data_IF_171120161932
#
_entry.id   IF_171120161932
#
_cell.length_a   1.000
_cell.length_b   1.000
_cell.length_c   1.000
_cell.angle_alpha   90.00
_cell.angle_beta   90.00
_cell.angle_gamma   90.00
#
_symmetry.space_group_name_H-M   'P 1'
#
loop_
_entity.id
_entity.type
_entity.pdbx_description
1 polymer ?
#
# COMPACT_ATOMS: atom_id res chain seq x y z
N UNK A 1 43.22 76.95 -12.73
CA UNK A 1 42.85 77.53 -11.21
C UNK A 1 41.65 77.31 -11.12
N UNK A 2 41.30 76.86 -9.99
CA UNK A 2 40.06 77.05 -9.17
C UNK A 2 38.79 75.69 -10.04
N UNK A 3 38.49 74.93 -9.07
CA UNK A 3 38.06 74.62 -7.67
C UNK A 3 37.58 72.95 -7.62
N UNK A 4 37.67 72.12 -5.81
CA UNK A 4 37.94 71.00 -6.11
C UNK A 4 36.52 70.91 -5.43
N UNK A 5 35.57 70.18 -5.46
CA UNK A 5 34.29 69.78 -4.36
C UNK A 5 34.04 68.43 -4.55
N UNK A 6 34.15 67.72 -3.51
CA UNK A 6 33.91 66.77 -3.00
C UNK A 6 32.57 66.66 -2.26
N UNK A 7 31.57 65.27 -2.40
CA UNK A 7 30.21 64.85 -1.98
C UNK A 7 30.24 63.52 -2.88
N UNK A 8 30.66 62.35 -1.99
CA UNK A 8 30.25 62.36 -0.09
C UNK A 8 28.37 61.34 -0.27
N UNK A 9 28.98 59.82 -0.61
CA UNK A 9 27.81 59.72 -0.79
C UNK A 9 28.22 58.30 -0.18
N UNK A 10 27.70 58.14 1.08
CA UNK A 10 27.53 56.89 2.31
C UNK A 10 27.30 55.56 1.14
N UNK A 11 28.44 54.31 1.01
CA UNK A 11 27.80 53.22 0.80
C UNK A 11 27.67 52.31 1.48
N UNK A 12 25.83 52.36 1.87
CA UNK A 12 25.55 51.64 2.93
C UNK A 12 25.62 49.97 2.47
N UNK A 13 26.38 49.30 2.39
CA UNK A 13 26.44 48.01 2.51
C UNK A 13 25.73 47.18 3.90
N UNK A 14 24.21 46.95 3.22
CA UNK A 14 23.30 45.79 3.27
C UNK A 14 24.15 44.43 3.31
N UNK A 15 24.41 43.79 4.87
CA UNK A 15 24.75 42.75 4.87
C UNK A 15 23.19 41.88 4.63
N UNK A 16 22.66 41.38 3.65
CA UNK A 16 21.46 40.18 3.67
C UNK A 16 22.16 39.26 4.80
N UNK A 17 22.49 39.03 5.80
CA UNK A 17 21.96 37.64 6.47
C UNK A 17 20.66 37.04 6.10
N UNK A 18 20.86 35.95 4.61
CA UNK A 18 20.02 35.26 4.76
C UNK A 18 19.84 34.36 5.47
N UNK A 19 19.07 34.19 6.12
CA UNK A 19 18.38 33.11 7.43
C UNK A 19 18.12 32.29 6.87
N UNK A 20 18.99 31.49 7.02
CA UNK A 20 18.70 29.82 6.16
C UNK A 20 17.95 29.37 7.38
N UNK A 21 16.25 29.29 7.26
CA UNK A 21 15.30 28.70 7.69
C UNK A 21 15.36 27.35 7.56
N UNK A 22 15.97 26.29 7.67
CA UNK A 22 15.77 25.44 6.92
C UNK A 22 14.71 24.28 7.46
N UNK A 23 13.56 24.69 6.90
CA UNK A 23 12.68 23.82 6.87
C UNK A 23 12.91 22.67 5.96
N UNK A 24 13.66 22.12 6.10
CA UNK A 24 13.58 21.28 5.20
C UNK A 24 12.95 19.43 4.99
N UNK A 25 11.44 20.13 4.65
CA UNK A 25 10.74 19.34 3.94
C UNK A 25 11.29 17.74 3.47
N UNK A 26 11.62 17.17 3.76
CA UNK A 26 11.59 15.71 2.94
C UNK A 26 10.92 15.52 1.73
N UNK A 27 11.10 15.85 0.45
CA UNK A 27 10.30 15.26 -0.52
C UNK A 27 9.34 14.14 -0.37
N UNK A 28 8.27 14.29 -0.07
CA UNK A 28 7.12 13.12 0.02
C UNK A 28 6.10 12.74 -1.39
N UNK A 29 6.31 11.78 -2.02
CA UNK A 29 5.93 11.09 -3.06
C UNK A 29 4.67 10.75 -2.89
N UNK A 30 3.52 11.04 -3.55
CA UNK A 30 2.03 10.64 -3.49
C UNK A 30 1.63 9.97 -4.52
N UNK A 31 1.14 8.53 -4.36
CA UNK A 31 0.48 7.14 -5.63
C UNK A 31 -0.90 7.03 -5.24
N UNK A 32 -2.11 7.83 -5.92
CA UNK A 32 -3.38 7.44 -6.01
C UNK A 32 -3.73 6.10 -6.86
N UNK A 33 -4.37 5.61 -6.39
CA UNK A 33 -4.96 4.22 -7.26
C UNK A 33 -6.40 4.33 -6.98
N UNK A 34 -7.37 4.55 -7.87
CA UNK A 34 -8.99 4.78 -7.44
C UNK A 34 -9.19 3.93 -8.87
N UNK A 35 -8.63 3.20 -9.79
CA UNK A 35 -9.33 1.70 -10.55
C UNK A 35 -10.78 2.33 -11.20
N UNK A 36 -10.46 3.33 -11.27
CA UNK A 36 -12.15 4.00 -12.39
C UNK A 36 -12.33 3.31 -13.59
N UNK A 37 -10.64 2.85 -14.27
CA UNK A 37 -10.97 2.93 -15.53
C UNK A 37 -10.04 1.42 -16.11
N UNK A 38 -9.06 1.10 -15.56
CA UNK A 38 -8.20 0.08 -15.54
C UNK A 38 -7.77 -0.92 -14.11
N UNK A 39 -6.92 -1.24 -14.21
CA UNK A 39 -6.22 -2.23 -12.59
C UNK A 39 -4.86 -0.89 -12.48
N UNK A 40 -4.43 -0.05 -13.55
CA UNK A 40 -3.57 1.09 -12.85
C UNK A 40 -2.04 0.53 -12.70
N UNK A 41 -1.82 -0.18 -13.35
CA UNK A 41 -0.83 -1.11 -13.61
C UNK A 41 -0.84 -1.95 -11.99
N UNK A 42 -1.65 -2.47 -11.29
CA UNK A 42 -1.98 -3.49 -9.91
C UNK A 42 -1.91 -4.57 -11.24
N UNK A 43 -1.15 -5.20 -10.81
CA UNK A 43 -1.27 -7.44 -10.97
C UNK A 43 -1.89 -7.64 -9.36
N UNK A 44 -1.17 -8.73 -9.46
CA UNK A 44 -1.96 -9.57 -8.25
C UNK A 44 -1.68 -11.38 -8.43
N UNK A 45 -1.52 -12.08 -7.32
CA UNK A 45 -1.70 -13.41 -7.46
C UNK A 45 -2.22 -14.39 -5.89
N UNK A 46 -2.54 -14.95 -5.46
CA UNK A 46 -2.51 -16.02 -4.73
C UNK A 46 -1.55 -16.59 -3.90
N UNK A 47 -1.53 -16.95 -2.61
CA UNK A 47 -0.45 -17.69 -2.28
C UNK A 47 -1.19 -18.57 -1.10
N UNK A 48 -0.12 -18.96 -0.27
CA UNK A 48 -0.42 -20.09 0.85
C UNK A 48 -1.31 -21.60 0.57
N UNK A 49 -0.90 -21.80 -0.63
CA UNK A 49 -1.78 -23.20 -0.98
C UNK A 49 -1.21 -24.15 -1.37
N UNK A 50 -1.21 -25.60 -1.59
CA UNK A 50 -0.56 -27.07 -2.05
C UNK A 50 -0.71 -27.15 -3.37
N UNK A 51 0.44 -26.95 -4.04
CA UNK A 51 0.36 -27.26 -5.44
C UNK A 51 -0.68 -28.09 -6.19
N UNK A 52 -1.55 -27.98 -6.99
CA UNK A 52 -2.39 -28.48 -7.87
C UNK A 52 -4.15 -28.04 -7.29
N UNK A 53 -3.95 -27.25 -6.51
CA UNK A 53 -5.02 -26.23 -5.84
C UNK A 53 -5.40 -24.92 -7.20
N UNK A 54 -4.25 -24.98 -8.04
CA UNK A 54 -4.66 -23.56 -8.49
C UNK A 54 -6.20 -23.41 -9.29
N UNK A 55 -6.76 -24.04 -9.86
CA UNK A 55 -8.23 -23.90 -10.35
C UNK A 55 -9.29 -23.78 -9.47
N UNK A 56 -8.87 -24.66 -8.23
CA UNK A 56 -10.30 -24.63 -6.68
C UNK A 56 -9.76 -23.25 -6.24
N UNK A 57 -8.87 -22.42 -6.23
CA UNK A 57 -8.43 -21.04 -5.59
C UNK A 57 -9.10 -20.02 -6.46
N UNK A 58 -8.98 -20.45 -8.01
CA UNK A 58 -9.72 -19.83 -8.89
C UNK A 58 -9.37 -18.09 -8.13
N UNK A 59 -8.19 -17.96 -8.18
CA UNK A 59 -7.03 -16.67 -8.38
C UNK A 59 -8.15 -15.57 -9.41
N UNK A 60 -8.37 -14.34 -9.01
CA UNK A 60 -8.91 -13.02 -9.88
C UNK A 60 -8.70 -12.24 -9.41
N UNK A 61 -8.20 -11.30 -10.62
CA UNK A 61 -8.35 -10.00 -10.35
C UNK A 61 -8.61 -9.02 -11.65
N UNK A 62 -10.14 -8.46 -11.07
CA UNK A 62 -10.75 -7.54 -12.11
C UNK A 62 -11.51 -6.42 -11.61
N UNK A 63 -11.25 -5.58 -12.62
CA UNK A 63 -12.00 -3.73 -12.30
C UNK A 63 -13.35 -4.18 -12.29
N UNK A 64 -13.81 -3.52 -11.60
CA UNK A 64 -15.16 -3.41 -12.07
C UNK A 64 -16.50 -2.66 -11.17
N UNK A 65 -17.74 -2.70 -11.32
CA UNK A 65 -18.54 -1.84 -10.45
C UNK A 65 -18.47 -2.92 -9.02
N UNK A 66 -17.85 -1.93 -8.22
CA UNK A 66 -17.86 -2.07 -6.31
C UNK A 66 -19.38 -2.29 -6.17
N UNK A 67 -20.18 -3.46 -5.47
CA UNK A 67 -21.02 -4.00 -4.94
C UNK A 67 -21.90 -2.81 -3.71
N UNK A 68 -23.08 -2.71 -4.02
CA UNK A 68 -23.74 -1.90 -2.88
C UNK A 68 -23.42 -0.21 -3.11
N UNK A 69 -22.91 0.25 -4.11
CA UNK A 69 -22.43 1.87 -4.24
C UNK A 69 -23.49 2.29 -4.45
N UNK A 70 -23.60 3.43 -4.06
CA UNK A 70 -24.98 4.09 -4.45
C UNK A 70 -24.62 4.87 -5.40
N UNK A 71 -23.79 5.34 -6.11
CA UNK A 71 -23.34 5.90 -7.01
C UNK A 71 -22.92 4.53 -7.85
N UNK A 72 -23.79 4.21 -9.19
CA UNK A 72 -23.31 3.39 -10.78
C UNK A 72 -22.53 3.10 -10.77
N UNK A 73 -21.86 4.36 -11.15
CA UNK A 73 -20.22 4.29 -12.08
C UNK A 73 -19.29 4.19 -10.56
N UNK A 74 -19.67 4.73 -9.83
CA UNK A 74 -18.42 3.71 -8.57
C UNK A 74 -17.82 2.73 -9.30
N UNK A 75 -16.23 2.47 -9.50
CA UNK A 75 -15.69 1.29 -9.81
C UNK A 75 -14.41 1.16 -8.75
N UNK A 76 -13.82 -0.21 -8.58
CA UNK A 76 -12.95 -0.82 -7.99
C UNK A 76 -12.33 -1.92 -8.28
N UNK A 77 -11.27 -2.35 -7.95
CA UNK A 77 -10.41 -3.64 -8.32
C UNK A 77 -10.86 -4.44 -7.38
N UNK A 78 -11.49 -5.47 -7.75
CA UNK A 78 -11.97 -6.64 -7.63
C UNK A 78 -10.93 -7.80 -7.23
N UNK A 79 -10.64 -8.48 -6.04
CA UNK A 79 -9.47 -9.35 -6.31
C UNK A 79 -10.40 -10.11 -5.24
N UNK A 80 -10.23 -11.57 -5.84
CA UNK A 80 -10.94 -13.00 -4.99
C UNK A 80 -10.55 -14.11 -5.19
N UNK A 81 -10.45 -15.50 -4.20
CA UNK A 81 -10.01 -16.22 -4.34
C UNK A 81 -10.46 -17.73 -3.24
N UNK A 82 -10.50 -18.89 -3.40
CA UNK A 82 -11.53 -19.29 -2.59
C UNK A 82 -10.17 -20.12 -2.08
N UNK A 83 -10.28 -20.12 0.07
CA UNK A 83 -9.70 -21.24 0.27
C UNK A 83 -10.21 -22.44 1.12
N UNK A 84 -9.12 -23.29 0.19
CA UNK A 84 -9.53 -24.47 0.86
C UNK A 84 -8.83 -25.22 1.64
N UNK A 85 -7.73 -24.28 2.77
CA UNK A 85 -6.86 -24.95 3.30
C UNK A 85 -7.00 -24.20 4.38
N UNK A 86 -6.10 -24.09 5.50
CA UNK A 86 -5.85 -23.09 6.31
C UNK A 86 -5.44 -21.79 6.97
N UNK A 87 -5.16 -21.78 5.65
CA UNK A 87 -4.51 -20.12 4.76
C UNK A 87 -4.61 -19.80 3.35
N UNK A 88 -4.90 -18.69 3.30
CA UNK A 88 -4.94 -18.44 1.59
C UNK A 88 -4.21 -16.87 2.10
N UNK A 89 -3.02 -16.27 0.87
CA UNK A 89 -2.68 -14.94 0.87
C UNK A 89 -3.41 -14.32 -0.46
N UNK A 90 -4.24 -13.43 -0.33
CA UNK A 90 -4.24 -13.10 -1.97
C UNK A 90 -4.03 -11.61 -1.96
N UNK A 91 -2.61 -11.22 -2.66
CA UNK A 91 -2.08 -10.01 -3.00
C UNK A 91 -1.81 -9.46 -4.41
N UNK A 92 -1.86 -8.10 -4.21
CA UNK A 92 -2.20 -7.33 -5.32
C UNK A 92 -0.80 -6.36 -5.21
N UNK A 93 0.37 -5.99 -6.53
CA UNK A 93 1.45 -5.48 -6.30
C UNK A 93 1.60 -4.33 -7.51
N UNK A 94 2.12 -3.39 -7.05
CA UNK A 94 2.32 -2.27 -8.28
C UNK A 94 3.85 -1.96 -7.92
N UNK A 95 4.71 -1.77 -9.11
CA UNK A 95 6.08 -1.09 -9.19
C UNK A 95 6.47 0.56 -8.97
N UNK A 96 7.25 1.11 -8.44
CA UNK A 96 7.40 2.40 -8.10
C UNK A 96 8.81 2.78 -8.66
N UNK A 97 9.01 3.25 -8.89
CA UNK A 97 10.20 4.14 -9.93
C UNK A 97 10.96 5.55 -9.70
N UNK A 98 12.00 5.64 -9.53
CA UNK A 98 12.62 6.63 -9.20
C UNK A 98 12.50 7.22 -8.29
N UNK A 99 13.41 6.26 -7.99
CA UNK A 99 13.47 6.75 -6.28
C UNK A 99 15.00 6.52 -5.81
N UNK A 100 15.91 7.17 -5.27
CA UNK A 100 17.54 7.07 -4.70
C UNK A 100 17.72 5.72 -4.23
N UNK A 101 17.99 5.09 -5.02
CA UNK A 101 18.53 3.89 -4.20
C UNK A 101 19.74 3.89 -2.87
N UNK A 102 20.17 5.11 -2.76
CA UNK A 102 21.24 5.39 -1.81
C UNK A 102 20.22 5.64 -0.21
N UNK A 103 18.95 6.08 -0.37
CA UNK A 103 18.46 6.75 1.07
C UNK A 103 17.33 5.17 1.35
N UNK A 104 16.89 5.52 2.33
CA UNK A 104 15.64 4.74 3.00
C UNK A 104 14.87 5.44 2.76
N UNK A 105 13.50 4.53 2.72
CA UNK A 105 11.95 5.75 2.32
C UNK A 105 11.24 4.75 3.72
N UNK A 106 10.09 5.44 4.00
CA UNK A 106 9.03 4.91 4.87
C UNK A 106 7.39 5.13 3.98
N UNK A 107 6.86 4.21 3.96
CA UNK A 107 5.76 4.01 2.90
C UNK A 107 4.51 3.82 4.08
N UNK A 108 3.50 4.77 3.96
CA UNK A 108 2.37 4.98 4.72
C UNK A 108 1.22 4.83 3.19
N UNK A 109 0.33 3.67 4.27
CA UNK A 109 -1.16 4.26 2.72
C UNK A 109 -2.50 4.28 3.95
N UNK A 110 -3.27 4.89 2.77
CA UNK A 110 -4.42 4.25 3.07
C UNK A 110 -5.60 3.75 2.30
N UNK A 111 -5.78 2.56 2.86
CA UNK A 111 -6.81 1.62 1.60
C UNK A 111 -8.33 1.85 2.13
N UNK A 112 -9.05 2.27 0.85
CA UNK A 112 -10.48 2.34 1.19
C UNK A 112 -10.82 0.79 0.31
N UNK A 113 -11.83 -0.30 1.32
CA UNK A 113 -12.03 -1.58 0.95
C UNK A 113 -13.77 -1.99 1.03
N UNK A 114 -14.33 -1.96 -0.21
CA UNK A 114 -15.61 -2.46 0.00
C UNK A 114 -15.46 -3.98 0.18
N UNK A 115 -16.21 -4.23 1.14
CA UNK A 115 -16.95 -5.62 2.01
C UNK A 115 -17.78 -5.78 2.27
N UNK A 116 -18.59 -7.12 2.50
CA UNK A 116 -20.28 -7.17 3.26
C UNK A 116 -20.12 -8.63 4.15
N UNK A 117 -18.61 -8.57 4.61
CA UNK A 117 -18.29 -9.89 5.74
C UNK A 117 -18.68 -8.89 7.04
N UNK A 118 -19.76 -9.54 8.11
CA UNK A 118 -19.87 -9.32 8.97
C UNK A 118 -18.42 -9.31 10.29
N UNK A 119 -18.72 -8.29 10.94
CA UNK A 119 -17.77 -8.30 12.17
C UNK A 119 -17.66 -8.58 13.77
N UNK A 120 -18.65 -9.97 13.65
CA UNK A 120 -18.67 -10.70 14.64
C UNK A 120 -17.79 -12.14 14.67
N UNK A 121 -17.75 -12.57 16.02
CA UNK A 121 -16.82 -13.13 16.96
C UNK A 121 -16.81 -14.20 15.79
N UNK A 122 -15.90 -14.99 15.20
CA UNK A 122 -15.81 -16.25 13.98
C UNK A 122 -15.98 -15.62 13.06
N UNK A 123 -17.03 -15.05 12.38
CA UNK A 123 -17.19 -14.19 11.09
C UNK A 123 -16.14 -14.67 10.24
N UNK A 124 -16.29 -14.36 8.90
CA UNK A 124 -15.12 -14.17 7.68
C UNK A 124 -14.80 -12.69 8.03
N UNK A 125 -15.58 -12.09 8.57
CA UNK A 125 -14.80 -10.41 8.72
C UNK A 125 -13.97 -10.71 9.31
N UNK A 126 -13.72 -11.14 10.69
CA UNK A 126 -12.63 -11.11 11.36
C UNK A 126 -11.40 -12.20 11.05
N UNK A 127 -11.97 -12.57 10.27
CA UNK A 127 -10.66 -14.17 9.55
C UNK A 127 -9.83 -13.79 8.77
N UNK A 128 -9.84 -12.64 7.64
CA UNK A 128 -9.67 -11.72 6.78
C UNK A 128 -8.51 -10.16 7.09
N UNK A 129 -7.24 -10.75 7.63
CA UNK A 129 -6.50 -9.94 7.70
C UNK A 129 -5.87 -8.91 6.88
N UNK A 130 -6.00 -7.66 6.64
CA UNK A 130 -5.67 -6.56 5.82
C UNK A 130 -3.67 -6.48 6.09
N UNK A 131 -3.46 -6.60 5.33
CA UNK A 131 -2.06 -6.04 4.89
C UNK A 131 -1.50 -4.95 3.73
N UNK A 132 -0.34 -4.35 3.88
CA UNK A 132 0.14 -3.71 3.39
C UNK A 132 1.84 -3.56 3.43
N UNK A 133 2.48 -3.13 2.62
CA UNK A 133 3.87 -2.77 2.73
C UNK A 133 4.85 -2.82 1.47
N UNK A 134 5.92 -2.84 1.52
CA UNK A 134 6.80 -2.32 0.07
C UNK A 134 8.23 -3.40 0.32
N UNK A 135 8.55 -3.96 -0.80
CA UNK A 135 10.07 -4.38 -0.81
C UNK A 135 10.70 -3.54 -1.82
N UNK A 136 12.06 -4.26 -2.06
CA UNK A 136 13.06 -3.36 -2.84
C UNK A 136 12.47 -4.93 -4.30
N UNK A 137 11.88 -6.22 -3.89
CA UNK A 137 12.07 -7.16 -4.67
C UNK A 137 10.53 -7.22 -4.85
N UNK A 138 10.19 -7.62 -6.60
CA UNK A 138 9.07 -8.33 -6.69
C UNK A 138 8.52 -9.11 -6.07
N UNK A 139 7.15 -8.95 -5.23
CA UNK A 139 6.28 -10.08 -4.61
C UNK A 139 6.00 -11.40 -5.67
N UNK A 140 6.37 -12.17 -5.62
CA UNK A 140 5.93 -13.55 -6.26
C UNK A 140 5.51 -14.76 -5.83
N UNK A 141 4.50 -15.23 -6.31
CA UNK A 141 4.42 -16.75 -6.01
C UNK A 141 5.56 -17.56 -6.08
N UNK A 142 5.72 -18.18 -5.10
CA UNK A 142 7.05 -19.46 -5.11
C UNK A 142 6.41 -20.48 -4.76
N UNK A 143 6.88 -22.00 -5.30
CA UNK A 143 6.69 -23.04 -5.12
C UNK A 143 7.93 -23.62 -4.70
N UNK A 144 7.63 -23.81 -3.30
CA UNK A 144 8.67 -24.64 -2.28
C UNK A 144 8.16 -25.87 -1.79
N UNK A 145 8.52 -27.20 -1.66
CA UNK A 145 8.31 -28.70 -1.03
C UNK A 145 6.43 -28.71 -1.55
N UNK A 146 6.35 -28.34 -2.81
CA UNK A 146 4.84 -28.93 -3.10
C UNK A 146 3.72 -28.18 -2.46
N UNK A 147 3.92 -26.26 -1.95
CA UNK A 147 3.25 -25.97 -1.63
C UNK A 147 4.04 -23.97 -2.39
N UNK A 148 2.68 -23.38 -2.36
CA UNK A 148 2.80 -22.06 -3.03
C UNK A 148 2.92 -21.12 -1.72
N UNK A 149 4.02 -20.34 -1.60
CA UNK A 149 4.17 -19.72 -0.83
C UNK A 149 4.64 -17.94 -1.51
N UNK A 150 4.64 -16.77 -0.42
CA UNK A 150 4.67 -15.57 -1.17
C UNK A 150 6.02 -15.05 -0.86
N UNK A 151 6.72 -14.06 -1.92
CA UNK A 151 8.49 -13.86 -1.63
C UNK A 151 8.47 -12.94 -0.62
N UNK A 152 7.94 -12.36 -0.41
CA UNK A 152 7.59 -10.55 0.65
C UNK A 152 6.91 -11.55 2.30
N UNK A 153 8.28 -10.57 3.50
CA UNK A 153 8.24 -10.98 4.32
C UNK A 153 7.03 -10.01 5.05
N UNK A 154 5.42 -10.72 4.96
CA UNK A 154 4.48 -10.24 5.43
C UNK A 154 4.03 -10.86 7.12
N UNK A 155 4.69 -11.36 7.61
CA UNK A 155 4.16 -12.11 8.94
C UNK A 155 3.04 -13.11 8.84
N UNK A 156 2.48 -13.97 9.72
CA UNK A 156 1.55 -14.98 9.62
C UNK A 156 -0.08 -14.33 10.41
N UNK A 157 -0.90 -14.11 9.40
CA UNK A 157 -2.42 -13.39 9.84
C UNK A 157 -2.44 -11.96 10.88
N UNK A 158 -2.59 -11.97 11.49
CA UNK A 158 -2.84 -10.82 12.59
C UNK A 158 -1.57 -10.26 12.87
N UNK A 159 -0.12 -11.09 12.30
CA UNK A 159 1.04 -10.54 12.76
C UNK A 159 1.58 -9.97 11.93
N UNK A 160 2.40 -8.60 12.12
CA UNK A 160 3.20 -8.19 11.19
C UNK A 160 4.74 -8.70 10.87
N UNK A 161 5.10 -8.80 9.69
CA UNK A 161 6.25 -9.03 8.90
C UNK A 161 7.28 -7.62 9.13
N UNK A 162 8.16 -7.68 8.48
CA UNK A 162 9.36 -6.49 7.97
C UNK A 162 9.07 -5.87 6.84
N UNK A 163 8.63 -6.51 5.71
CA UNK A 163 7.62 -6.20 4.52
C UNK A 163 6.57 -5.43 4.46
N UNK A 164 5.71 -6.21 5.28
CA UNK A 164 4.10 -5.66 5.31
C UNK A 164 3.86 -5.78 6.61
N UNK A 165 2.69 -4.56 6.87
CA UNK A 165 2.06 -4.86 8.31
C UNK A 165 1.05 -5.06 8.28
N UNK A 166 0.31 -5.77 9.47
CA UNK A 166 -1.18 -5.68 9.76
C UNK A 166 -1.90 -4.65 10.18
N UNK A 167 -2.81 -4.39 9.33
CA UNK A 167 -3.74 -3.37 9.38
C UNK A 167 -5.16 -3.25 9.85
N UNK A 168 -5.43 -4.40 10.07
CA UNK A 168 -6.61 -4.64 10.88
C UNK A 168 -7.47 -6.07 9.92
N UNK A 169 -8.62 -6.52 10.00
CA UNK A 169 -9.63 -7.14 9.71
C UNK A 169 -10.19 -6.88 8.35
N UNK A 170 -10.95 -7.70 7.19
CA UNK A 170 -12.32 -7.12 6.62
C UNK A 170 -13.75 -6.92 6.95
N UNK A 171 -13.67 -6.75 8.22
CA UNK A 171 -15.12 -7.26 9.04
C UNK A 171 -15.68 -5.36 8.39
N UNK A 172 -16.83 -5.77 8.00
CA UNK A 172 -18.13 -4.27 7.22
C UNK A 172 -18.00 -3.75 8.85
N UNK A 173 -18.10 -3.85 10.12
CA UNK A 173 -18.59 -3.15 11.22
C UNK A 173 -19.92 -3.60 11.55
N UNK A 174 -20.86 -4.41 11.04
CA UNK A 174 -22.05 -4.62 11.30
C UNK A 174 -22.13 -6.36 11.66
N UNK A 175 -23.08 -6.46 11.81
CA UNK A 175 -23.70 -8.20 12.19
C UNK A 175 -24.16 -8.88 11.16
N UNK A 176 -24.12 -7.89 10.35
CA UNK A 176 -25.13 -8.42 8.84
C UNK A 176 -24.20 -8.66 7.77
N UNK A 177 -24.21 -8.94 6.87
CA UNK A 177 -23.81 -9.43 5.86
C UNK A 177 -24.56 -8.13 4.55
N UNK A 178 -23.89 -7.31 4.71
CA UNK A 178 -24.33 -6.12 4.41
C UNK A 178 -22.91 -4.99 3.60
N UNK A 179 -22.73 -4.52 2.63
CA UNK A 179 -21.76 -4.14 2.04
C UNK A 179 -21.45 -2.67 2.51
N UNK A 180 -20.24 -2.33 2.71
CA UNK A 180 -19.75 -1.09 3.55
C UNK A 180 -18.29 -0.92 3.05
N UNK A 181 -18.30 0.31 3.08
CA UNK A 181 -16.36 0.94 2.81
C UNK A 181 -15.71 1.00 4.18
N UNK A 182 -14.72 0.25 4.15
CA UNK A 182 -13.66 0.57 5.42
C UNK A 182 -12.73 1.60 4.60
N UNK A 183 -12.25 1.79 6.29
CA UNK A 183 -10.34 2.39 5.49
C UNK A 183 -9.44 1.76 6.84
N UNK A 184 -8.19 1.06 5.27
CA UNK A 184 -7.17 0.41 6.53
C UNK A 184 -6.23 1.26 6.17
N UNK A 185 -4.71 1.67 7.44
CA UNK A 185 -4.41 2.72 7.12
C UNK A 185 -2.64 2.50 7.90
N UNK A 186 -1.27 2.34 7.70
CA UNK A 186 -0.24 2.38 8.86
C UNK A 186 0.49 3.42 8.94
N UNK A 187 -0.54 4.91 8.57
CA UNK A 187 -0.28 6.22 8.98
C UNK A 187 1.12 6.29 9.93
N UNK A 188 1.11 6.02 11.10
CA UNK A 188 1.48 5.17 12.33
C UNK A 188 2.56 4.74 12.77
N UNK A 189 2.56 3.99 11.70
CA UNK A 189 3.86 2.78 11.30
C UNK A 189 4.06 2.84 10.09
N UNK A 190 4.53 3.48 8.92
CA UNK A 190 5.15 3.43 7.90
C UNK A 190 5.90 2.45 7.73
N UNK A 191 5.90 1.61 6.58
CA UNK A 191 7.04 0.41 6.39
C UNK A 191 8.33 1.29 5.72
N UNK A 192 9.55 0.49 6.29
CA UNK A 192 10.50 0.65 5.77
C UNK A 192 11.08 0.45 4.67
N UNK A 193 11.80 0.52 3.82
CA UNK A 193 12.00 0.46 2.47
C UNK A 193 13.12 1.03 1.68
N UNK A 194 14.36 0.20 1.39
CA UNK A 194 15.40 0.64 0.99
C UNK A 194 15.41 0.11 -0.68
N UNK A 195 15.08 1.28 -1.83
CA UNK A 195 14.95 0.92 -2.80
C UNK A 195 16.25 -0.13 -4.07
N UNK A 196 16.08 -0.81 -4.59
CA UNK A 196 16.91 -1.93 -5.36
C UNK A 196 17.74 -0.44 -6.18
N UNK A 197 19.19 -1.06 -7.09
CA UNK A 197 19.85 -0.98 -7.32
C UNK A 197 19.33 0.34 -8.58
N UNK A 198 18.18 0.27 -8.83
CA UNK A 198 17.70 1.07 -10.17
C UNK A 198 16.88 1.68 -9.80
N UNK A 199 16.62 1.89 -8.28
CA UNK A 199 16.12 3.24 -7.75
C UNK A 199 14.37 2.45 -7.82
N UNK A 200 14.31 1.41 -7.37
CA UNK A 200 12.76 0.67 -7.78
C UNK A 200 12.32 -0.10 -6.21
N UNK A 201 10.94 0.43 -5.72
CA UNK A 201 10.52 -0.35 -4.72
C UNK A 201 9.09 -1.40 -5.43
N UNK A 202 8.56 -1.89 -5.21
CA UNK A 202 7.30 -2.80 -5.24
C UNK A 202 6.07 -2.05 -3.73
N UNK A 203 5.06 -1.72 -4.14
CA UNK A 203 3.83 -1.43 -3.17
C UNK A 203 3.73 -3.01 -3.47
N UNK A 204 2.91 -3.32 -1.97
CA UNK A 204 1.98 -4.64 -2.06
C UNK A 204 1.02 -4.34 -0.84
N UNK A 205 -0.23 -4.57 -1.56
CA UNK A 205 -1.78 -4.91 -0.56
C UNK A 205 -2.20 -6.09 -0.66
N UNK A 206 -2.50 -7.06 0.85
CA UNK A 206 -2.74 -7.91 0.47
C UNK A 206 -4.10 -8.60 1.84
N UNK A 207 -4.43 -9.40 1.66
CA UNK A 207 -5.06 -10.29 2.42
C UNK A 207 -5.04 -11.17 2.38
N UNK A 208 -4.55 -11.82 4.00
CA UNK A 208 -4.24 -13.16 4.21
C UNK A 208 -5.63 -13.53 5.31
N UNK A 209 -6.28 -15.05 4.92
CA UNK A 209 -7.15 -15.85 5.83
C UNK A 209 -7.13 -16.79 6.38
N UNK A 210 -7.56 -17.36 7.34
CA UNK A 210 -8.09 -18.66 7.89
C UNK A 210 -9.55 -19.09 7.43
N UNK A 211 -10.34 -18.39 6.93
CA UNK A 211 -11.56 -17.96 6.60
C UNK A 211 -11.89 -19.66 5.41
N UNK A 212 -12.29 -20.70 5.38
CA UNK A 212 -13.05 -21.37 4.60
C UNK A 212 -14.09 -21.08 3.53
N UNK A 213 -13.54 -20.75 2.15
CA UNK A 213 -15.00 -19.98 1.40
C UNK A 213 -14.11 -19.13 0.48
N UNK A 214 -15.13 -18.94 -0.34
CA UNK A 214 -15.06 -17.60 -1.30
C UNK A 214 -14.30 -16.04 -0.27
N UNK A 215 -13.36 -15.54 -1.20
CA UNK A 215 -13.04 -14.21 -0.42
C UNK A 215 -13.21 -13.59 -1.87
N UNK A 216 -13.89 -12.24 -1.32
CA UNK A 216 -13.84 -11.50 -2.63
C UNK A 216 -13.93 -9.97 -1.59
N UNK A 217 -13.02 -9.16 -1.70
CA UNK A 217 -13.07 -7.60 -1.21
C UNK A 217 -12.92 -6.88 -2.79
N UNK A 218 -13.37 -5.49 -2.66
CA UNK A 218 -13.24 -4.41 -3.77
C UNK A 218 -12.36 -3.09 -3.21
N UNK A 219 -11.23 -3.09 -3.87
CA UNK A 219 -10.06 -2.16 -3.50
C UNK A 219 -10.96 -0.91 -4.27
N UNK A 220 -11.01 0.30 -3.85
CA UNK A 220 -11.69 1.43 -3.98
C UNK A 220 -10.99 2.72 -4.46
N UNK A 221 -9.69 2.61 -3.50
CA UNK A 221 -9.03 3.62 -3.23
C UNK A 221 -7.71 2.84 -2.18
N UNK A 222 -6.62 3.08 -3.12
CA UNK A 222 -5.45 2.58 -2.49
C UNK A 222 -4.41 3.66 -2.63
N UNK A 223 -4.46 4.64 -1.25
CA UNK A 223 -3.57 6.05 -1.35
C UNK A 223 -2.34 5.78 -0.78
N UNK A 224 -0.82 5.98 -1.09
CA UNK A 224 0.29 6.11 -1.08
C UNK A 224 1.26 7.33 -0.80
N UNK A 225 1.60 7.14 0.53
CA UNK A 225 2.94 8.52 0.50
C UNK A 225 4.20 7.67 1.00
N UNK A 226 5.02 7.80 0.31
CA UNK A 226 6.63 7.38 -0.39
C UNK A 226 7.17 8.62 0.12
N UNK A 227 7.61 8.86 1.44
CA UNK A 227 8.82 9.92 1.75
C UNK A 227 10.11 9.29 2.48
N UNK A 228 11.36 10.15 2.27
CA UNK A 228 12.44 9.64 2.51
C UNK A 228 12.05 9.64 4.19
N UNK A 229 13.36 8.27 4.81
CA UNK A 229 13.62 8.80 6.17
C UNK A 229 14.44 9.63 6.66
N UNK A 230 13.84 9.86 7.58
CA UNK A 230 15.23 11.34 8.10
C UNK A 230 16.28 10.52 8.62
N UNK A 231 17.30 10.83 8.45
CA UNK A 231 18.76 10.11 8.81
C UNK A 231 18.88 11.04 10.47
N UNK A 232 18.92 10.24 11.21
CA UNK A 232 18.91 10.61 13.00
C UNK A 232 20.28 11.04 13.03
#
# INVERSE_FOLDING_TARGET
MKKLMILGSLILSVFLVACKGGNDTLPIKFFESTFQQNTEDWTGDAALFKNGQQDTIAFSIKQGKIPGATDSTSRGLGVSGKNTGDSLFLFIKKKITGLDPALTYKVAYEINIGTSYPDTVGSAGRLIFIKAGASPNEPVKELANNYYNVSIEKGSLSKSGTEMFYLGTAGNGLDSVAYRSIVRTNANLAVEVKPNAAGEIWLCVGAETSYKGLIQLYYDRIYTAVGEKPVE
#
